data_IF_487193430246
#
_entry.id   IF_487193430246
#
_cell.length_a   1.000
_cell.length_b   1.000
_cell.length_c   1.000
_cell.angle_alpha   90.00
_cell.angle_beta   90.00
_cell.angle_gamma   90.00
#
_symmetry.space_group_name_H-M   'P 1'
#
loop_
_entity.id
_entity.type
_entity.pdbx_description
1 polymer ?
#
# COMPACT_ATOMS: atom_id res chain seq x y z
N UNK A 1 1.61 -33.74 -1.54
CA UNK A 1 0.77 -32.38 -1.31
C UNK A 1 -0.58 -31.93 -1.67
N UNK A 2 -1.54 -31.65 -1.14
CA UNK A 2 -3.15 -32.21 -1.92
C UNK A 2 -3.49 -31.01 -1.90
N UNK A 3 -4.28 -30.37 -3.05
CA UNK A 3 -5.28 -28.87 -3.41
C UNK A 3 -5.72 -28.90 -2.19
N UNK A 4 -5.96 -27.41 -1.30
CA UNK A 4 -6.90 -27.36 -0.23
C UNK A 4 -8.16 -26.96 -1.15
N UNK A 5 -8.29 -26.59 -1.82
CA UNK A 5 -9.49 -26.78 -2.64
C UNK A 5 -10.75 -27.75 -2.95
N UNK A 6 -9.75 -28.56 -3.87
CA UNK A 6 -10.50 -29.41 -4.56
C UNK A 6 -9.84 -31.00 -4.12
N UNK A 7 -9.07 -31.27 -2.90
CA UNK A 7 -8.67 -31.94 -2.48
C UNK A 7 -7.79 -33.31 -3.18
N UNK A 8 -7.72 -33.01 -4.42
CA UNK A 8 -6.84 -33.71 -5.13
C UNK A 8 -5.88 -33.70 -5.09
N UNK A 9 -4.68 -34.75 -5.43
CA UNK A 9 -3.25 -34.56 -5.10
C UNK A 9 -2.50 -33.96 -6.01
N UNK A 10 -1.72 -32.95 -5.80
CA UNK A 10 -0.87 -32.35 -6.63
C UNK A 10 0.38 -33.03 -7.28
N UNK A 11 0.00 -32.99 -9.09
CA UNK A 11 0.76 -33.96 -9.74
C UNK A 11 2.25 -33.93 -9.40
N UNK A 12 2.78 -32.42 -9.49
CA UNK A 12 3.96 -32.27 -9.34
C UNK A 12 4.97 -32.43 -7.68
N UNK A 13 5.87 -32.63 -7.71
CA UNK A 13 6.65 -32.86 -6.17
C UNK A 13 7.28 -31.43 -5.89
N UNK A 14 6.45 -30.70 -4.58
CA UNK A 14 6.66 -29.61 -4.23
C UNK A 14 7.91 -29.89 -2.75
N UNK A 15 8.77 -28.80 -2.72
CA UNK A 15 9.99 -29.01 -1.75
C UNK A 15 9.40 -28.38 -0.70
N UNK A 16 9.34 -28.95 0.33
CA UNK A 16 8.87 -28.45 1.57
C UNK A 16 9.89 -28.48 2.85
N UNK A 17 10.16 -27.49 3.47
CA UNK A 17 11.37 -27.73 4.52
C UNK A 17 11.74 -26.60 5.37
N UNK A 18 11.80 -26.46 6.86
CA UNK A 18 12.25 -25.52 7.67
C UNK A 18 13.36 -24.47 7.58
N UNK A 19 12.47 -23.20 7.28
CA UNK A 19 13.33 -22.12 6.58
C UNK A 19 13.07 -20.79 7.97
N UNK A 20 14.41 -20.04 8.63
CA UNK A 20 13.42 -18.87 9.95
C UNK A 20 12.99 -17.94 8.77
N UNK A 21 11.87 -17.12 9.16
CA UNK A 21 11.61 -15.87 8.56
C UNK A 21 12.02 -15.00 9.76
N UNK A 22 12.74 -13.68 8.67
CA UNK A 22 12.34 -12.62 9.97
C UNK A 22 11.41 -11.69 9.71
N UNK A 23 10.71 -11.21 10.29
CA UNK A 23 9.23 -10.12 10.12
C UNK A 23 10.19 -8.88 9.96
N UNK A 24 9.82 -7.96 9.38
CA UNK A 24 10.22 -6.54 8.79
C UNK A 24 9.22 -5.66 9.84
N UNK A 25 9.44 -4.49 10.14
CA UNK A 25 8.94 -3.69 11.35
C UNK A 25 8.01 -2.70 10.62
N UNK A 26 8.60 -2.66 9.13
CA UNK A 26 7.31 -1.63 8.92
C UNK A 26 6.11 -2.60 8.11
N UNK A 27 4.87 -1.78 8.85
CA UNK A 27 3.59 -2.74 8.40
C UNK A 27 2.81 -1.70 6.99
N UNK A 28 2.00 -2.00 6.81
CA UNK A 28 1.39 -1.32 5.50
C UNK A 28 0.07 -0.10 6.55
N UNK A 29 -0.02 -0.74 7.30
CA UNK A 29 -1.01 -0.01 7.96
C UNK A 29 -0.84 1.18 8.54
N UNK A 30 0.81 1.32 8.81
CA UNK A 30 1.04 2.69 9.61
C UNK A 30 1.42 3.77 7.87
N UNK A 31 1.05 2.65 6.72
CA UNK A 31 1.02 4.05 5.55
C UNK A 31 -0.12 4.37 4.56
N UNK A 32 -1.55 3.86 5.37
CA UNK A 32 -2.62 3.93 4.44
C UNK A 32 -3.17 5.67 4.77
N UNK A 33 -3.11 6.14 3.60
CA UNK A 33 -3.81 7.47 3.80
C UNK A 33 -4.82 7.83 3.00
N UNK A 34 -5.99 8.50 3.24
CA UNK A 34 -7.09 9.15 2.16
C UNK A 34 -7.57 10.40 3.20
N UNK A 35 -8.06 11.23 1.92
CA UNK A 35 -8.92 12.16 1.95
C UNK A 35 -9.71 12.77 0.99
N UNK A 36 -11.39 13.07 1.60
CA UNK A 36 -11.93 13.56 0.81
C UNK A 36 -12.33 14.86 0.98
N UNK A 37 -12.38 15.50 2.21
CA UNK A 37 -12.32 17.03 2.47
C UNK A 37 -11.44 17.40 3.40
N UNK A 38 -10.61 18.86 3.88
CA UNK A 38 -10.27 19.21 4.77
C UNK A 38 -9.35 20.52 4.64
N UNK A 39 -9.04 20.66 5.64
CA UNK A 39 -8.11 22.28 6.10
C UNK A 39 -7.19 22.14 4.84
N UNK A 40 -6.90 23.56 4.49
CA UNK A 40 -6.07 24.77 3.46
C UNK A 40 -5.17 25.16 3.73
N UNK A 41 -4.10 25.30 3.36
CA UNK A 41 -3.23 26.56 3.53
C UNK A 41 -3.41 27.88 3.77
N UNK A 42 -3.26 28.98 4.68
CA UNK A 42 -3.81 30.44 4.61
C UNK A 42 -3.21 30.73 3.17
N UNK A 43 -2.08 30.97 2.96
CA UNK A 43 -1.09 31.58 2.03
C UNK A 43 -1.56 31.20 0.44
N UNK A 44 -1.55 29.88 0.00
CA UNK A 44 -1.39 28.70 -1.35
C UNK A 44 -3.32 28.65 -1.78
N UNK A 45 -4.05 28.52 -0.44
CA UNK A 45 -5.09 27.61 -0.64
C UNK A 45 -4.79 26.08 -0.90
N UNK A 46 -3.98 25.95 -0.94
CA UNK A 46 -3.45 24.26 -1.04
C UNK A 46 -3.97 23.36 -0.20
N UNK A 47 -4.38 22.12 -0.30
CA UNK A 47 -4.56 21.24 0.48
C UNK A 47 -3.28 21.27 1.43
N UNK A 48 -3.79 20.86 3.18
CA UNK A 48 -2.58 20.79 4.22
C UNK A 48 -1.53 19.80 3.64
N UNK A 49 -0.14 19.87 4.21
CA UNK A 49 0.02 18.23 3.94
C UNK A 49 0.36 17.88 5.32
N UNK A 50 0.69 15.91 4.79
CA UNK A 50 0.57 15.29 5.98
C UNK A 50 -0.13 14.43 6.67
N UNK A 51 -0.05 13.26 6.90
CA UNK A 51 -1.09 12.29 7.72
C UNK A 51 -1.41 12.25 8.54
N UNK A 52 -1.66 13.37 9.54
CA UNK A 52 -1.75 13.21 10.95
C UNK A 52 -2.83 14.85 10.66
N UNK A 53 -2.38 14.94 9.92
CA UNK A 53 -3.99 16.76 9.39
C UNK A 53 -4.58 16.11 8.36
N UNK A 54 -4.66 14.67 8.14
CA UNK A 54 -5.47 14.23 7.05
C UNK A 54 -5.46 14.95 5.48
N UNK A 55 -4.15 15.52 5.20
CA UNK A 55 -3.48 16.13 4.26
C UNK A 55 -3.51 15.59 2.60
N UNK A 56 -3.31 16.15 1.69
CA UNK A 56 -3.84 15.20 0.28
C UNK A 56 -2.53 14.76 -0.03
N UNK A 57 -2.76 14.28 -0.89
CA UNK A 57 -1.48 13.46 -1.71
C UNK A 57 -0.96 14.30 -2.89
N UNK A 58 0.03 14.19 -2.76
CA UNK A 58 0.97 15.40 -3.68
C UNK A 58 0.29 14.92 -5.15
N UNK A 59 0.21 16.00 -6.20
CA UNK A 59 -0.14 15.78 -7.46
C UNK A 59 1.29 16.08 -8.33
N UNK A 60 1.99 15.50 -8.80
CA UNK A 60 3.18 16.08 -8.74
C UNK A 60 3.45 16.03 -10.45
N UNK A 61 4.76 16.84 -10.89
CA UNK A 61 4.67 17.20 -12.58
C UNK A 61 4.71 15.69 -13.19
N UNK A 62 5.27 14.67 -12.97
CA UNK A 62 5.21 13.70 -13.65
C UNK A 62 3.88 13.03 -13.83
N UNK A 63 2.78 13.09 -12.81
CA UNK A 63 1.44 12.87 -13.29
C UNK A 63 1.22 13.91 -13.93
N UNK A 64 1.03 14.80 -13.89
CA UNK A 64 0.35 16.12 -14.59
C UNK A 64 0.69 15.61 -16.22
N UNK A 65 2.17 15.37 -16.63
CA UNK A 65 2.95 14.98 -18.01
C UNK A 65 2.06 13.78 -18.17
N UNK A 66 1.92 12.83 -17.98
CA UNK A 66 1.24 11.23 -17.75
C UNK A 66 -0.26 11.99 -18.41
N UNK A 67 -1.24 12.51 -17.79
CA UNK A 67 -2.98 13.48 -18.04
C UNK A 67 -2.99 13.85 -18.78
N UNK A 68 -1.67 14.78 -19.73
CA UNK A 68 -2.15 15.57 -20.89
C UNK A 68 -1.44 14.62 -21.92
#
# INVERSE_FOLDING_TARGET
MYDGHTGRPITSMICVGPVYYQRLVQLVDDKIQSRGRGDEENLTRQPTKGRREQGVQRFGEMKRDFVI
#
